data_IF_592117105905
#
_entry.id   IF_592117105905
#
_cell.length_a   1.000
_cell.length_b   1.000
_cell.length_c   1.000
_cell.angle_alpha   90.00
_cell.angle_beta   90.00
_cell.angle_gamma   90.00
#
_symmetry.space_group_name_H-M   'P 1'
#
loop_
_entity.id
_entity.type
_entity.pdbx_description
1 polymer ?
#
# COMPACT_ATOMS: atom_id res chain seq x y z
N UNK A 1 -4.53 11.01 -12.36
CA UNK A 1 -5.14 12.18 -11.85
C UNK A 1 -5.63 12.66 -10.76
N UNK A 2 -6.68 12.49 -10.50
CA UNK A 2 -7.37 12.18 -9.31
C UNK A 2 -6.50 12.51 -8.20
N UNK A 3 -5.81 11.22 -8.13
CA UNK A 3 -5.32 11.22 -6.50
C UNK A 3 -4.44 11.95 -6.16
N UNK A 4 -3.90 12.76 -6.95
CA UNK A 4 -2.48 13.56 -7.27
C UNK A 4 -2.97 15.18 -7.40
N UNK A 5 -4.29 15.40 -7.38
CA UNK A 5 -4.65 16.36 -7.93
C UNK A 5 -4.62 17.58 -6.43
N UNK A 6 -4.77 16.78 -5.10
CA UNK A 6 -3.97 16.95 -3.59
C UNK A 6 -2.28 17.26 -3.81
N UNK A 7 -1.94 18.31 -3.68
CA UNK A 7 -0.34 18.74 -3.55
C UNK A 7 0.28 18.26 -2.92
N UNK A 8 -0.29 17.31 -1.54
CA UNK A 8 0.31 16.81 -0.71
C UNK A 8 0.69 15.63 -1.59
N UNK A 9 -0.66 14.53 -1.93
CA UNK A 9 0.38 13.46 -2.94
C UNK A 9 0.75 13.30 -3.81
N UNK A 10 0.59 14.51 -4.68
CA UNK A 10 1.73 14.78 -5.58
C UNK A 10 3.11 14.98 -5.07
N UNK A 11 3.41 15.69 -4.33
CA UNK A 11 4.71 16.30 -3.82
C UNK A 11 5.40 15.20 -2.97
N UNK A 12 4.95 14.42 -2.14
CA UNK A 12 5.39 13.06 -1.41
C UNK A 12 5.07 11.66 -2.43
N UNK A 13 4.05 10.67 -1.47
CA UNK A 13 3.43 9.45 -2.43
C UNK A 13 3.93 9.38 -3.73
N UNK A 14 3.68 10.57 -4.63
CA UNK A 14 3.49 9.84 -5.92
C UNK A 14 4.96 9.75 -5.98
N UNK A 15 5.77 10.96 -5.68
CA UNK A 15 7.30 10.80 -6.56
C UNK A 15 7.83 9.59 -5.73
N UNK A 16 7.52 9.09 -4.59
CA UNK A 16 7.73 7.74 -4.34
C UNK A 16 7.36 6.72 -5.15
N UNK A 17 6.17 6.54 -5.50
CA UNK A 17 5.48 5.52 -6.44
C UNK A 17 6.22 5.06 -7.31
N UNK A 18 6.75 6.40 -8.54
CA UNK A 18 7.41 6.47 -9.73
C UNK A 18 8.51 5.66 -9.72
N UNK A 19 9.41 4.93 -8.37
CA UNK A 19 10.67 4.09 -8.27
C UNK A 19 10.28 2.86 -8.44
N UNK A 20 9.36 1.92 -7.75
CA UNK A 20 9.64 0.72 -7.33
C UNK A 20 8.55 0.01 -8.78
N UNK A 21 8.64 -1.69 -8.80
CA UNK A 21 7.92 -2.21 -10.34
C UNK A 21 7.11 -2.22 -10.79
N UNK A 22 5.98 -1.58 -9.41
CA UNK A 22 4.30 -0.96 -9.54
C UNK A 22 4.19 -0.09 -10.77
N UNK A 23 5.40 1.19 -11.11
CA UNK A 23 5.28 1.87 -11.89
C UNK A 23 5.85 1.35 -12.92
N UNK A 24 7.52 0.66 -13.30
CA UNK A 24 7.89 1.02 -14.21
C UNK A 24 8.62 -0.50 -14.09
N UNK A 25 8.20 -1.63 -15.23
CA UNK A 25 8.70 -2.86 -14.90
C UNK A 25 8.91 -3.22 -16.46
N UNK A 26 9.16 -4.55 -16.94
CA UNK A 26 9.78 -5.20 -18.24
C UNK A 26 8.17 -5.54 -18.95
N UNK A 27 7.05 -5.72 -18.33
CA UNK A 27 5.97 -6.42 -19.10
C UNK A 27 5.08 -5.28 -19.77
N UNK A 28 4.95 -3.52 -18.91
CA UNK A 28 4.51 -2.55 -19.25
C UNK A 28 3.21 -2.49 -18.56
N UNK A 29 2.69 -3.31 -17.75
CA UNK A 29 1.74 -4.17 -16.83
C UNK A 29 1.76 -3.08 -15.37
N UNK A 30 1.43 -1.73 -15.41
CA UNK A 30 1.31 -0.88 -14.37
C UNK A 30 0.25 -0.76 -13.02
N UNK A 31 0.37 -1.02 -12.10
CA UNK A 31 -0.51 -0.87 -10.96
C UNK A 31 -0.66 0.62 -10.41
N UNK A 32 -1.78 1.54 -10.69
CA UNK A 32 -1.84 2.83 -10.52
C UNK A 32 -2.78 3.08 -8.89
N UNK A 33 -2.63 3.93 -8.33
CA UNK A 33 -3.39 4.33 -6.80
C UNK A 33 -4.41 3.84 -6.70
N UNK A 34 -5.57 3.68 -7.44
CA UNK A 34 -6.36 3.15 -7.17
C UNK A 34 -6.33 1.45 -7.16
N UNK A 35 -5.40 0.48 -7.80
CA UNK A 35 -5.54 -0.79 -7.61
C UNK A 35 -5.26 -0.95 -6.61
N UNK A 36 -4.28 -0.20 -5.52
CA UNK A 36 -3.96 -0.97 -4.34
C UNK A 36 -4.63 0.02 -3.04
N UNK A 37 -5.38 1.10 -3.79
CA UNK A 37 -6.28 1.80 -2.06
C UNK A 37 -7.28 1.78 -2.84
N UNK A 38 -8.24 1.64 -3.68
CA UNK A 38 -9.55 1.50 -3.64
C UNK A 38 -9.86 0.11 -3.85
N UNK A 39 -10.78 -0.36 -3.36
CA UNK A 39 -11.27 -2.04 -3.12
C UNK A 39 -11.84 -1.56 -4.82
N UNK A 40 -12.08 -2.97 -5.38
CA UNK A 40 -12.45 -3.13 -6.83
C UNK A 40 -14.12 -3.50 -6.39
N UNK A 41 -14.63 -4.25 -5.89
CA UNK A 41 -15.86 -4.22 -5.40
C UNK A 41 -16.78 -3.29 -5.18
N UNK A 42 -18.01 -3.13 -5.37
CA UNK A 42 -18.75 -1.85 -4.98
C UNK A 42 -18.82 -1.82 -3.56
N UNK A 43 -19.33 -2.77 -3.13
CA UNK A 43 -19.78 -2.86 -1.25
C UNK A 43 -18.26 -1.47 -0.77
N UNK A 44 -17.49 -2.69 -1.10
CA UNK A 44 -16.13 -1.95 -0.26
C UNK A 44 -15.51 -0.51 -0.85
N UNK A 45 -16.15 -0.52 -2.45
CA UNK A 45 -15.51 0.54 -2.86
C UNK A 45 -15.89 1.99 -2.22
N UNK A 46 -17.31 2.11 -2.15
CA UNK A 46 -18.74 2.92 -1.24
C UNK A 46 -17.69 2.85 0.16
N UNK A 47 -17.72 1.91 0.50
CA UNK A 47 -17.09 2.22 2.00
C UNK A 47 -15.79 2.76 2.25
N UNK A 48 -14.79 2.67 1.55
CA UNK A 48 -13.33 3.46 1.66
C UNK A 48 -13.78 4.68 1.00
N UNK A 49 -14.88 5.09 -0.08
CA UNK A 49 -14.82 6.11 -0.16
C UNK A 49 -15.44 7.28 0.73
N UNK A 50 -16.62 6.80 1.59
CA UNK A 50 -16.87 7.28 2.73
C UNK A 50 -15.53 7.80 3.79
N UNK A 51 -15.15 6.63 4.24
CA UNK A 51 -13.49 7.08 5.23
C UNK A 51 -12.80 8.00 4.59
N UNK A 52 -12.57 8.16 3.03
CA UNK A 52 -11.73 8.65 2.34
C UNK A 52 -12.36 10.52 2.49
N UNK A 53 -13.55 10.53 3.12
CA UNK A 53 -13.80 11.96 3.23
C UNK A 53 -13.27 12.59 4.32
N UNK A 54 -12.69 11.65 5.55
CA UNK A 54 -11.95 12.50 6.33
C UNK A 54 -10.54 12.79 5.91
N UNK A 55 -10.00 12.58 4.52
CA UNK A 55 -8.41 13.91 3.60
C UNK A 55 -8.89 14.47 3.49
N UNK A 56 -10.01 14.92 3.23
CA UNK A 56 -10.92 16.77 3.18
C UNK A 56 -10.85 17.43 4.48
N UNK A 57 -11.44 16.50 5.03
CA UNK A 57 -10.71 17.30 6.66
C UNK A 57 -9.14 17.90 7.12
N UNK A 58 -8.83 16.87 6.90
CA UNK A 58 -7.44 16.75 6.95
C UNK A 58 -7.24 17.88 5.87
N UNK A 59 -7.14 17.30 4.61
CA UNK A 59 -7.11 19.17 3.60
C UNK A 59 -7.17 20.78 4.46
N UNK A 60 -8.40 20.67 4.94
CA UNK A 60 -9.11 21.60 5.16
C UNK A 60 -8.15 22.28 6.46
N UNK A 61 -7.59 21.08 7.48
CA UNK A 61 -7.11 21.92 8.71
C UNK A 61 -5.48 21.42 8.16
N UNK A 62 -4.73 21.63 7.19
CA UNK A 62 -3.60 21.45 7.02
C UNK A 62 -2.79 20.44 7.35
N UNK A 63 -3.47 19.10 8.15
CA UNK A 63 -2.68 18.41 8.88
C UNK A 63 -1.56 17.76 8.16
N UNK A 64 -1.36 18.11 6.52
CA UNK A 64 -0.15 16.91 6.19
C UNK A 64 -0.06 18.09 4.78
N UNK A 65 0.05 19.64 5.16
CA UNK A 65 0.39 20.26 4.07
C UNK A 65 1.75 20.83 3.28
N UNK A 66 2.42 20.21 3.84
CA UNK A 66 4.16 20.72 3.69
C UNK A 66 4.44 18.83 3.85
N UNK A 67 5.98 18.45 3.07
CA UNK A 67 6.73 17.73 3.60
C UNK A 67 6.75 17.01 4.74
N UNK A 68 7.41 18.24 5.57
CA UNK A 68 7.24 17.92 6.95
C UNK A 68 6.34 17.56 7.96
N UNK A 69 5.11 18.04 7.43
CA UNK A 69 3.83 17.60 8.20
C UNK A 69 3.86 16.44 8.07
N UNK A 70 3.88 15.87 6.38
CA UNK A 70 3.82 14.21 6.17
C UNK A 70 4.43 13.57 6.59
N UNK A 71 5.81 14.12 6.80
CA UNK A 71 6.74 13.08 7.56
C UNK A 71 6.30 12.68 8.70
N UNK A 72 6.25 14.01 9.50
CA UNK A 72 5.85 14.02 10.83
C UNK A 72 4.44 13.01 11.11
N UNK A 73 4.03 13.03 10.43
CA UNK A 73 2.31 11.47 10.28
C UNK A 73 2.19 10.64 9.80
N UNK A 74 3.52 9.97 8.84
CA UNK A 74 4.30 9.12 7.95
C UNK A 74 3.92 7.45 8.59
N UNK A 75 4.30 7.82 9.92
CA UNK A 75 3.90 6.62 10.65
C UNK A 75 3.00 6.09 10.86
N UNK A 76 2.13 7.00 11.46
CA UNK A 76 0.59 6.82 11.72
C UNK A 76 -0.14 6.55 10.38
N UNK A 77 0.12 7.39 9.37
CA UNK A 77 -0.71 7.28 7.98
C UNK A 77 -0.41 5.86 7.24
N UNK A 78 0.84 5.16 7.77
CA UNK A 78 1.34 3.83 7.14
C UNK A 78 0.50 2.95 7.58
N UNK A 79 0.66 2.92 9.58
CA UNK A 79 0.20 1.98 10.38
C UNK A 79 -1.58 1.96 9.61
N UNK A 80 -2.52 2.88 9.80
CA UNK A 80 -3.40 3.05 9.21
C UNK A 80 -3.80 2.30 8.33
N UNK A 81 -2.89 2.54 6.76
CA UNK A 81 -2.86 1.65 5.28
C UNK A 81 -2.91 0.54 5.63
N UNK A 82 -1.85 -0.19 6.53
CA UNK A 82 -1.47 -1.41 6.55
C UNK A 82 -2.33 -1.97 7.26
N UNK A 83 -3.09 -1.45 8.53
CA UNK A 83 -4.31 -2.01 9.44
C UNK A 83 -5.56 -2.29 8.49
N UNK A 84 -6.06 -1.58 7.10
CA UNK A 84 -6.61 -1.46 6.82
C UNK A 84 -6.41 -2.70 5.65
N UNK A 85 -5.47 -3.16 5.05
CA UNK A 85 -4.86 -4.05 4.15
C UNK A 85 -4.78 -5.14 5.01
N UNK A 86 -4.41 -5.47 6.03
CA UNK A 86 -4.13 -6.28 6.60
C UNK A 86 -5.75 -6.93 7.27
N UNK A 87 -6.40 -6.28 7.97
CA UNK A 87 -7.68 -6.19 8.09
C UNK A 87 -8.83 -6.83 6.50
N UNK A 88 -8.31 -6.50 5.60
CA UNK A 88 -9.08 -7.02 4.18
C UNK A 88 -8.55 -8.09 3.66
N UNK A 89 -7.49 -9.05 4.35
CA UNK A 89 -6.18 -9.66 3.67
C UNK A 89 -5.70 -9.33 2.54
N UNK A 90 -5.08 -8.19 2.30
CA UNK A 90 -4.25 -7.16 1.60
C UNK A 90 -5.36 -8.00 0.19
N UNK A 91 -6.72 -7.89 -0.28
CA UNK A 91 -7.77 -7.84 -0.85
C UNK A 91 -6.94 -7.38 -1.98
N UNK A 92 -6.83 -5.79 -2.69
CA UNK A 92 -6.13 -5.05 -3.30
C UNK A 92 -4.62 -5.15 -3.83
N UNK A 93 -3.89 -6.34 -3.45
CA UNK A 93 -2.84 -7.45 -3.64
C UNK A 93 -3.22 -8.58 -4.71
N UNK A 94 -4.22 -9.20 -3.57
CA UNK A 94 -4.36 -10.53 -4.36
C UNK A 94 -5.28 -10.19 -5.73
N UNK A 95 -5.85 -9.19 -5.87
CA UNK A 95 -6.03 -8.67 -7.56
C UNK A 95 -5.50 -8.83 -8.38
N UNK A 96 -3.83 -9.26 -7.78
CA UNK A 96 -3.04 -8.96 -9.18
C UNK A 96 -1.90 -10.76 -8.20
N UNK A 97 -2.12 -10.48 -7.49
CA UNK A 97 -1.24 -11.80 -6.82
C UNK A 97 -2.06 -12.56 -6.23
N UNK A 98 -1.76 -13.82 -6.48
CA UNK A 98 -2.61 -14.92 -5.75
C UNK A 98 -1.12 -15.79 -5.78
N UNK A 99 -1.27 -16.56 -4.54
CA UNK A 99 0.02 -17.42 -4.29
C UNK A 99 -0.06 -18.27 -5.07
N UNK A 100 -1.07 -19.05 -5.36
CA UNK A 100 -1.67 -19.98 -6.88
C UNK A 100 -1.11 -19.36 -7.99
N UNK A 101 -0.65 -18.21 -8.26
CA UNK A 101 -0.19 -17.85 -9.53
C UNK A 101 1.42 -17.78 -9.65
N UNK A 102 1.94 -17.54 -8.40
CA UNK A 102 3.24 -17.45 -8.25
C UNK A 102 4.10 -18.77 -8.50
N UNK A 103 5.31 -18.15 -9.37
CA UNK A 103 5.92 -19.38 -9.90
C UNK A 103 7.19 -20.13 -8.80
N UNK A 104 7.14 -20.43 -7.90
CA UNK A 104 7.78 -21.13 -6.74
C UNK A 104 9.41 -21.14 -7.06
N UNK A 105 9.59 -22.26 -8.34
CA UNK A 105 10.96 -22.35 -8.93
C UNK A 105 11.58 -21.34 -9.14
N UNK A 106 11.42 -20.50 -9.92
CA UNK A 106 11.93 -19.05 -10.02
C UNK A 106 12.64 -18.13 -9.02
N UNK A 107 11.60 -18.25 -7.62
CA UNK A 107 11.94 -17.39 -6.81
C UNK A 107 13.08 -18.19 -5.82
N UNK A 108 13.48 -17.19 -5.26
CA UNK A 108 14.92 -17.79 -4.23
C UNK A 108 14.75 -18.39 -3.28
N UNK A 109 15.30 -19.71 -2.68
CA UNK A 109 14.76 -20.11 -1.49
C UNK A 109 14.19 -19.45 -0.46
N UNK A 110 14.66 -18.67 -0.07
CA UNK A 110 14.01 -17.83 1.41
C UNK A 110 12.95 -17.49 0.60
N UNK A 111 12.42 -16.95 -0.28
CA UNK A 111 11.11 -16.38 -0.49
C UNK A 111 9.99 -17.20 -0.44
N UNK A 112 10.66 -18.57 -1.14
CA UNK A 112 9.50 -19.71 -1.47
C UNK A 112 9.46 -20.34 -0.24
N UNK A 113 10.31 -20.47 1.08
CA UNK A 113 9.75 -20.56 2.17
C UNK A 113 8.92 -19.83 3.05
N UNK A 114 9.35 -18.47 3.19
CA UNK A 114 8.61 -17.53 3.38
C UNK A 114 7.37 -17.81 2.93
N UNK A 115 6.72 -17.87 1.51
CA UNK A 115 5.32 -17.72 1.20
C UNK A 115 4.78 -19.47 1.43
N UNK A 116 5.32 -20.29 1.70
CA UNK A 116 4.78 -21.20 2.32
C UNK A 116 4.33 -21.10 3.45
N UNK A 117 5.36 -20.56 4.60
CA UNK A 117 5.16 -20.34 6.10
C UNK A 117 3.91 -19.68 5.74
N UNK A 118 3.55 -18.45 4.66
CA UNK A 118 2.28 -17.09 4.84
C UNK A 118 1.12 -17.94 4.84
N UNK A 119 1.22 -18.99 3.74
CA UNK A 119 -0.13 -19.78 3.53
C UNK A 119 -0.53 -20.81 4.33
N UNK A 120 0.42 -21.12 5.17
CA UNK A 120 0.04 -22.06 6.08
C UNK A 120 -0.87 -21.20 7.47
N UNK A 121 0.54 -20.14 7.90
CA UNK A 121 -0.11 -19.39 9.20
C UNK A 121 -1.31 -18.25 8.31
N UNK A 122 -2.13 -18.42 7.66
CA UNK A 122 -2.95 -17.18 6.99
C UNK A 122 -2.23 -16.32 7.03
N UNK A 123 -0.70 -15.85 6.59
CA UNK A 123 -0.38 -14.42 6.79
C UNK A 123 -0.81 -13.65 5.56
N UNK A 124 -1.19 -12.31 5.79
CA UNK A 124 -1.82 -11.20 4.69
C UNK A 124 -0.13 -11.05 4.11
N UNK A 125 -0.50 -10.53 2.54
CA UNK A 125 0.55 -9.57 1.97
C UNK A 125 1.65 -8.78 2.44
N UNK A 126 0.37 -8.02 3.45
CA UNK A 126 1.19 -6.39 3.74
C UNK A 126 1.66 -6.78 5.27
N UNK A 127 1.80 -8.30 6.09
CA UNK A 127 2.46 -8.49 6.90
C UNK A 127 4.34 -9.12 6.23
N UNK A 128 4.56 -8.60 5.53
CA UNK A 128 5.81 -8.87 5.40
C UNK A 128 6.44 -7.99 3.89
N UNK A 129 5.32 -7.30 3.43
CA UNK A 129 5.72 -6.21 2.33
C UNK A 129 4.61 -5.01 2.52
N UNK A 130 5.73 -4.34 3.40
CA UNK A 130 5.89 -3.08 4.25
C UNK A 130 6.58 -2.11 2.81
N UNK A 131 6.04 -1.20 2.74
CA UNK A 131 6.98 -0.06 1.65
C UNK A 131 7.05 -0.47 0.34
N UNK A 132 6.41 -1.21 -0.63
CA UNK A 132 6.24 -1.63 -1.67
C UNK A 132 6.23 -0.65 -3.07
N UNK A 133 5.40 0.41 -2.06
CA UNK A 133 5.29 1.40 -3.28
C UNK A 133 5.39 2.95 -2.68
N UNK A 134 6.13 2.97 -1.39
CA UNK A 134 6.34 4.32 -0.39
C UNK A 134 7.26 3.86 0.52
N UNK A 135 8.21 4.82 1.21
CA UNK A 135 8.86 4.48 1.67
C UNK A 135 8.68 4.52 3.07
N UNK A 136 9.28 3.77 3.89
CA UNK A 136 9.15 2.96 4.97
C UNK A 136 9.19 4.55 6.13
N UNK A 137 8.11 4.46 6.97
CA UNK A 137 8.43 5.75 7.89
C UNK A 137 9.48 5.05 8.90
N UNK A 138 10.06 6.05 9.50
CA UNK A 138 10.69 5.98 11.26
C UNK A 138 9.81 5.79 12.01
N UNK A 139 11.07 4.89 12.90
CA UNK A 139 9.88 4.69 14.41
C UNK A 139 9.16 3.44 14.04
N UNK A 140 9.23 2.53 13.02
CA UNK A 140 8.58 1.33 13.78
C UNK A 140 8.65 0.38 14.59
N UNK A 141 7.58 -0.34 14.85
CA UNK A 141 7.94 -1.83 15.83
C UNK A 141 8.75 -2.32 15.39
N UNK A 142 9.30 -3.13 16.16
CA UNK A 142 10.55 -4.46 15.58
C UNK A 142 9.95 -5.29 14.48
N UNK A 143 8.26 -5.88 15.32
CA UNK A 143 7.50 -6.23 14.60
C UNK A 143 7.15 -6.38 13.18
N UNK A 144 6.92 -4.74 12.72
CA UNK A 144 6.33 -4.06 11.88
C UNK A 144 7.63 -3.54 10.85
N UNK A 145 9.08 -3.47 11.13
CA UNK A 145 10.47 -3.40 10.50
C UNK A 145 10.08 -4.14 9.38
#
# INVERSE_FOLDING_TARGET
EFCISCHEMHDTVYQEYKKPIHYSNRTGVRAICSDCHVPKDWVHKVARKVQATNELYGKVMGTIATPEKFEAKRLQLAENEWKRMKGSDSRECRNCHSFEGMNTEVQKQRARKQHEMAVRDKNTCIDCHKGIAHQKPKGMKEDDE
#
